data_IF_912189288516
#
_entry.id   IF_912189288516
#
_cell.length_a   1.000
_cell.length_b   1.000
_cell.length_c   1.000
_cell.angle_alpha   90.00
_cell.angle_beta   90.00
_cell.angle_gamma   90.00
#
_symmetry.space_group_name_H-M   'P 1'
#
loop_
_entity.id
_entity.type
_entity.pdbx_description
1 polymer ?
#
# COMPACT_ATOMS: atom_id res chain seq x y z
N UNK A 1 -7.34 6.69 -11.64
CA UNK A 1 -6.37 5.71 -10.67
C UNK A 1 -5.51 5.73 -10.29
N UNK A 2 -4.12 6.51 -10.46
CA UNK A 2 -3.03 6.70 -9.72
C UNK A 2 -3.16 7.35 -8.40
N UNK A 3 -4.51 8.75 -8.57
CA UNK A 3 -3.86 8.76 -6.92
C UNK A 3 -4.38 8.35 -6.10
N UNK A 4 -5.57 7.31 -5.98
CA UNK A 4 -6.13 6.29 -5.40
C UNK A 4 -4.85 5.38 -4.53
N UNK A 5 -3.90 5.17 -5.35
CA UNK A 5 -2.53 4.15 -4.69
C UNK A 5 -2.04 5.32 -4.35
N UNK A 6 -1.52 6.49 -4.52
CA UNK A 6 -0.60 7.01 -3.84
C UNK A 6 -1.32 7.35 -3.11
N UNK A 7 -2.75 8.48 -2.42
CA UNK A 7 -3.37 8.52 -1.41
C UNK A 7 -2.63 7.12 -0.63
N UNK A 8 -3.60 5.54 -0.77
CA UNK A 8 -3.21 4.36 -0.37
C UNK A 8 -2.00 4.32 0.57
N UNK A 9 -0.89 4.61 -0.48
CA UNK A 9 0.61 4.76 0.12
C UNK A 9 0.84 5.44 1.15
N UNK A 10 0.26 6.59 1.33
CA UNK A 10 0.41 7.73 2.45
C UNK A 10 -0.27 7.41 3.53
N UNK A 11 -1.55 7.20 3.55
CA UNK A 11 -2.08 6.40 4.47
C UNK A 11 -1.58 5.31 5.06
N UNK A 12 -0.77 4.37 4.56
CA UNK A 12 -0.15 3.32 5.04
C UNK A 12 0.98 3.65 5.73
N UNK A 13 1.82 4.57 5.37
CA UNK A 13 2.87 5.11 6.05
C UNK A 13 2.56 6.01 7.51
N UNK A 14 1.23 5.99 7.90
CA UNK A 14 0.86 6.56 9.02
C UNK A 14 1.40 5.75 10.21
N UNK A 15 2.21 6.27 11.32
CA UNK A 15 2.25 5.85 12.43
C UNK A 15 1.66 5.19 13.43
N UNK A 16 0.17 5.85 13.18
CA UNK A 16 -0.94 5.54 13.95
C UNK A 16 -2.38 5.77 13.14
N UNK A 17 -3.21 4.49 13.42
CA UNK A 17 -4.74 4.87 12.99
C UNK A 17 -5.50 4.97 13.44
N UNK A 18 -6.53 5.76 12.94
CA UNK A 18 -8.16 5.87 13.47
C UNK A 18 -8.99 5.16 12.93
N UNK A 19 -9.94 4.88 13.01
CA UNK A 19 -10.89 4.11 11.90
C UNK A 19 -11.72 4.87 10.79
N UNK A 20 -11.47 6.44 11.06
CA UNK A 20 -11.42 7.39 9.86
C UNK A 20 -10.53 7.58 9.02
N UNK A 21 -9.09 7.10 9.24
CA UNK A 21 -7.94 6.95 8.28
C UNK A 21 -7.63 5.75 7.59
N UNK A 22 -8.35 4.36 8.76
CA UNK A 22 -8.61 2.85 7.65
C UNK A 22 -9.37 3.18 6.69
N UNK A 23 -10.79 3.95 7.23
CA UNK A 23 -11.75 4.22 6.35
C UNK A 23 -11.06 4.49 5.02
N UNK A 24 -10.71 5.90 5.11
CA UNK A 24 -10.17 6.50 3.88
C UNK A 24 -8.82 5.66 2.92
N UNK A 25 -8.15 4.86 4.01
CA UNK A 25 -7.24 3.68 3.29
C UNK A 25 -7.88 3.05 1.99
N UNK A 26 -9.42 2.24 2.88
CA UNK A 26 -9.98 1.46 2.04
C UNK A 26 -10.46 2.34 0.82
N UNK A 27 -10.51 3.29 1.12
CA UNK A 27 -11.84 4.79 0.09
C UNK A 27 -10.63 4.75 -1.11
N UNK A 28 -9.47 4.98 -0.77
CA UNK A 28 -8.05 5.09 -1.41
C UNK A 28 -7.98 3.60 -2.87
N UNK A 29 -8.00 2.70 -2.08
CA UNK A 29 -7.92 1.45 -2.47
C UNK A 29 -9.13 1.18 -3.45
N UNK A 30 -10.11 1.41 -3.07
CA UNK A 30 -11.69 1.10 -4.28
C UNK A 30 -11.29 2.14 -5.26
N UNK A 31 -10.80 3.28 -4.79
CA UNK A 31 -10.58 3.94 -6.25
C UNK A 31 -9.53 3.89 -7.11
N UNK A 32 -8.68 3.06 -6.57
CA UNK A 32 -8.09 2.74 -7.82
C UNK A 32 -8.38 1.13 -8.02
N UNK A 33 -8.95 0.56 -7.75
CA UNK A 33 -9.27 -0.74 -8.24
C UNK A 33 -10.41 -0.37 -9.26
N UNK A 34 -11.28 0.52 -9.08
CA UNK A 34 -12.30 0.96 -9.83
C UNK A 34 -11.72 1.88 -11.29
N UNK A 35 -10.87 2.17 -11.15
CA UNK A 35 -9.90 2.97 -12.67
C UNK A 35 -9.34 2.03 -13.09
N UNK A 36 -8.07 1.31 -12.23
CA UNK A 36 -7.29 0.76 -12.94
C UNK A 36 -7.52 0.41 -14.11
N UNK A 37 -8.17 -0.19 -14.87
CA UNK A 37 -8.75 -0.99 -15.65
C UNK A 37 -8.38 -0.44 -16.88
N UNK A 38 -8.47 0.69 -16.72
CA UNK A 38 -7.87 2.19 -18.29
C UNK A 38 -6.77 1.66 -18.70
N UNK A 39 -5.64 1.35 -17.79
CA UNK A 39 -4.37 0.80 -18.23
C UNK A 39 -4.56 -0.28 -18.75
N UNK A 40 -5.40 -1.27 -19.01
CA UNK A 40 -5.81 -2.71 -19.92
C UNK A 40 -6.29 -2.31 -21.04
N UNK A 41 -7.29 -1.28 -20.98
CA UNK A 41 -7.81 -1.01 -21.93
C UNK A 41 -6.96 0.39 -23.09
N UNK A 42 -6.39 0.51 -22.74
CA UNK A 42 -5.27 1.52 -23.46
C UNK A 42 -3.75 0.57 -24.02
N UNK A 43 -3.99 -0.36 -23.75
CA UNK A 43 -2.90 -1.75 -24.13
C UNK A 43 -1.66 -1.14 -22.81
N UNK A 44 -1.55 -0.72 -22.14
CA UNK A 44 -0.40 -0.34 -21.38
C UNK A 44 0.24 -1.73 -20.74
N UNK A 45 -0.51 -2.51 -20.26
CA UNK A 45 -0.56 -3.36 -19.25
C UNK A 45 -1.73 -4.53 -19.82
N UNK A 46 -1.02 -5.95 -19.87
CA UNK A 46 -2.52 -6.99 -19.99
C UNK A 46 -3.26 -7.26 -18.79
N UNK A 47 -2.66 -6.81 -17.38
CA UNK A 47 -3.31 -7.68 -16.09
C UNK A 47 -2.97 -6.63 -14.95
N UNK A 48 -3.47 -6.52 -14.30
CA UNK A 48 -2.89 -6.05 -12.64
C UNK A 48 -2.89 -7.63 -11.49
N UNK A 49 -2.66 -8.57 -12.28
CA UNK A 49 -2.33 -9.46 -11.12
C UNK A 49 -0.64 -9.53 -10.59
N UNK A 50 -0.53 -8.74 -9.62
CA UNK A 50 0.86 -8.44 -9.11
C UNK A 50 0.50 -8.49 -7.89
N UNK A 51 1.68 -9.26 -6.84
CA UNK A 51 1.80 -9.66 -5.73
C UNK A 51 1.48 -8.85 -4.70
N UNK A 52 2.50 -7.78 -4.90
CA UNK A 52 2.01 -5.96 -4.50
C UNK A 52 0.89 -5.75 -4.08
N UNK A 53 -0.26 -5.76 -5.10
CA UNK A 53 -1.25 -5.39 -5.72
C UNK A 53 -2.33 -6.26 -4.67
N UNK A 54 -2.36 -7.33 -4.97
CA UNK A 54 -3.31 -7.52 -4.03
C UNK A 54 -3.23 -8.14 -2.73
N UNK A 55 -1.42 -7.95 -2.58
CA UNK A 55 -1.51 -7.84 -1.22
C UNK A 55 -2.25 -6.28 -0.05
N UNK A 56 -1.88 -5.28 -0.55
CA UNK A 56 -2.85 -4.26 -0.35
C UNK A 56 -4.24 -4.39 -0.20
N UNK A 57 -5.17 -5.16 -0.38
CA UNK A 57 -6.42 -5.90 0.22
C UNK A 57 -6.31 -6.27 1.86
N UNK A 58 -5.08 -6.68 1.89
CA UNK A 58 -4.62 -7.27 3.10
C UNK A 58 -4.28 -6.01 4.41
N UNK A 59 -3.86 -4.89 3.99
CA UNK A 59 -3.58 -3.85 4.80
C UNK A 59 -4.26 -3.19 6.34
N UNK A 60 -5.51 -3.47 6.10
CA UNK A 60 -6.39 -2.88 7.08
C UNK A 60 -6.87 -3.93 7.85
N UNK A 61 -7.06 -5.07 7.59
CA UNK A 61 -6.55 -6.13 8.52
C UNK A 61 -5.66 -6.46 9.24
N UNK A 62 -4.40 -6.25 8.80
CA UNK A 62 -3.08 -6.71 9.23
C UNK A 62 -2.90 -5.53 9.97
N UNK A 63 -2.92 -4.10 9.58
CA UNK A 63 -3.28 -3.17 11.00
C UNK A 63 -3.85 -3.52 12.20
N UNK A 64 -5.19 -3.48 11.79
CA UNK A 64 -5.86 -3.83 13.34
C UNK A 64 -5.18 -4.77 13.94
N UNK A 65 -4.79 -6.11 13.39
CA UNK A 65 -4.39 -7.27 14.03
C UNK A 65 -3.53 -6.80 14.75
N UNK A 66 -2.28 -6.42 13.97
CA UNK A 66 -0.75 -6.33 14.42
C UNK A 66 -0.30 -4.90 14.82
N UNK A 67 -0.84 -3.67 14.65
CA UNK A 67 -0.40 -2.10 14.47
C UNK A 67 -0.21 -1.45 13.47
N UNK A 68 0.06 -0.03 13.11
CA UNK A 68 0.91 0.26 11.64
C UNK A 68 2.00 -0.86 11.30
N UNK A 69 1.87 -0.33 10.17
CA UNK A 69 2.95 -0.61 9.37
C UNK A 69 4.71 0.21 9.29
N UNK A 70 5.11 0.88 10.08
CA UNK A 70 6.12 1.22 10.57
C UNK A 70 6.86 0.74 11.18
N UNK A 71 6.70 -0.20 12.03
CA UNK A 71 7.52 -1.17 12.35
C UNK A 71 7.47 -2.20 11.96
N UNK A 72 7.07 -2.30 9.97
CA UNK A 72 7.68 -3.89 9.46
C UNK A 72 8.27 -3.42 8.34
N UNK A 73 8.86 -2.35 7.90
CA UNK A 73 9.40 -1.67 7.04
C UNK A 73 10.56 -1.69 7.22
N UNK A 74 10.82 -2.19 5.32
CA UNK A 74 12.29 -3.03 5.81
C UNK A 74 13.92 -1.40 5.98
N UNK A 75 13.25 0.01 6.28
CA UNK A 75 13.57 1.07 5.77
C UNK A 75 15.33 0.84 7.25
N UNK A 76 15.01 0.53 8.18
CA UNK A 76 15.60 0.00 9.51
C UNK A 76 17.03 -0.66 8.89
N UNK A 77 16.23 -1.98 8.63
CA UNK A 77 17.43 -3.25 8.26
C UNK A 77 18.37 -2.75 7.51
N UNK A 78 17.52 -2.13 6.03
CA UNK A 78 18.32 -1.75 5.01
C UNK A 78 19.37 -0.63 5.83
N UNK A 79 19.62 0.20 5.98
CA UNK A 79 19.83 1.15 7.10
C UNK A 79 21.29 0.31 7.42
N UNK A 80 21.07 -0.38 8.37
CA UNK A 80 21.85 -1.33 8.79
C UNK A 80 22.99 -2.67 7.99
N UNK A 81 22.35 -2.72 6.86
CA UNK A 81 22.97 -3.40 6.19
C UNK A 81 24.23 -2.79 5.47
N UNK A 82 24.04 -1.17 4.92
CA UNK A 82 24.80 -0.50 4.93
C UNK A 82 26.06 -0.19 5.74
N UNK A 83 25.77 -0.47 6.86
CA UNK A 83 27.25 0.00 8.18
C UNK A 83 27.35 -1.22 8.54
N UNK A 84 27.11 -2.31 8.55
CA UNK A 84 27.25 -3.74 8.79
C UNK A 84 28.26 -4.28 7.74
N UNK A 85 28.34 -4.16 6.62
CA UNK A 85 28.43 -4.78 5.27
C UNK A 85 29.61 -4.08 4.80
N UNK A 86 30.17 -3.15 4.93
CA UNK A 86 31.14 -2.61 5.15
C UNK A 86 32.80 -3.28 5.79
#
# INVERSE_FOLDING_TARGET
AVRGILDFVYYAQYQSHTEDTLQKMDDALKLFHQNKAIFVDLGHRTHFNILKIHSMVHYMTSIRLFGSADGFNMELPERLHIDLAK
#
